data_IF_577578433983
#
_entry.id   IF_577578433983
#
_cell.length_a   1.000
_cell.length_b   1.000
_cell.length_c   1.000
_cell.angle_alpha   90.00
_cell.angle_beta   90.00
_cell.angle_gamma   90.00
#
_symmetry.space_group_name_H-M   'P 1'
#
loop_
_entity.id
_entity.type
_entity.pdbx_description
1 polymer ?
#
# COMPACT_ATOMS: atom_id res chain seq x y z
N UNK A 1 -12.15 3.17 16.69
CA UNK A 1 -10.86 4.06 16.07
C UNK A 1 -10.73 3.36 14.88
N UNK A 2 -10.77 4.65 14.51
CA UNK A 2 -10.01 4.57 12.94
C UNK A 2 -8.97 4.95 12.49
N UNK A 3 -7.81 4.55 11.41
CA UNK A 3 -6.78 5.24 11.82
C UNK A 3 -5.87 5.02 10.05
N UNK A 4 -5.95 6.37 9.27
CA UNK A 4 -5.24 6.50 8.26
C UNK A 4 -3.35 6.85 8.21
N UNK A 5 -2.76 6.28 7.30
CA UNK A 5 -1.46 6.19 8.07
C UNK A 5 -0.88 6.88 6.28
N UNK A 6 0.00 7.20 5.91
CA UNK A 6 0.71 7.61 4.56
C UNK A 6 2.19 7.25 4.59
N UNK A 7 2.40 7.02 3.10
CA UNK A 7 4.36 6.88 2.83
C UNK A 7 4.52 8.30 2.72
N UNK A 8 5.85 8.67 3.04
CA UNK A 8 6.83 9.92 2.76
C UNK A 8 7.85 9.46 1.54
N UNK A 9 8.82 10.05 0.55
CA UNK A 9 9.02 9.93 -0.59
C UNK A 9 10.64 9.30 0.15
N UNK A 10 10.60 9.12 1.59
CA UNK A 10 12.05 8.37 2.16
C UNK A 10 11.10 7.08 2.90
N UNK A 11 10.38 6.40 1.74
CA UNK A 11 10.02 5.40 2.29
C UNK A 11 9.33 5.09 3.81
N UNK A 12 9.04 5.87 4.56
CA UNK A 12 8.79 6.28 5.84
C UNK A 12 7.31 6.43 5.93
N UNK A 13 6.60 5.24 6.82
CA UNK A 13 5.08 5.54 7.00
C UNK A 13 4.65 6.73 8.23
N UNK A 14 3.80 7.63 8.13
CA UNK A 14 3.44 8.20 8.95
C UNK A 14 2.26 8.60 9.32
N UNK A 15 1.13 8.26 10.74
CA UNK A 15 -0.11 8.66 11.37
C UNK A 15 -0.49 9.95 10.15
N UNK A 16 -1.72 9.95 9.39
CA UNK A 16 -2.08 10.39 8.60
C UNK A 16 -3.69 11.21 9.03
N UNK A 17 -4.33 10.53 9.86
CA UNK A 17 -5.73 10.84 10.12
C UNK A 17 -5.65 9.60 11.49
N UNK A 18 -6.57 10.34 12.33
CA UNK A 18 -7.57 9.19 13.80
C UNK A 18 -8.93 9.47 13.75
N UNK A 19 -9.21 8.58 13.97
CA UNK A 19 -10.94 8.87 15.04
C UNK A 19 -10.87 7.93 15.81
N UNK A 20 -12.03 8.22 16.58
CA UNK A 20 -12.81 7.65 17.76
C UNK A 20 -14.31 7.65 17.30
N UNK A 21 -14.76 6.38 16.69
CA UNK A 21 -16.02 6.35 16.75
C UNK A 21 -16.74 4.94 17.57
N UNK A 22 -18.06 4.87 17.20
CA UNK A 22 -19.03 3.73 18.25
C UNK A 22 -18.37 2.42 17.28
N UNK A 23 -17.90 2.01 16.33
CA UNK A 23 -17.99 0.79 16.10
C UNK A 23 -17.37 1.12 14.30
N UNK A 24 -16.57 -0.24 14.16
CA UNK A 24 -16.18 -0.34 12.87
C UNK A 24 -17.49 -0.75 12.39
N UNK A 25 -18.42 0.32 11.36
CA UNK A 25 -19.45 0.02 10.66
C UNK A 25 -19.52 1.07 9.39
N UNK A 26 -20.65 0.65 8.29
CA UNK A 26 -21.11 1.20 7.29
C UNK A 26 -20.52 3.06 7.64
N UNK A 27 -21.37 3.67 8.48
CA UNK A 27 -21.82 5.50 8.52
C UNK A 27 -20.01 5.31 8.88
N UNK A 28 -19.78 5.23 9.93
CA UNK A 28 -17.96 5.01 10.82
C UNK A 28 -16.95 4.75 9.56
N UNK A 29 -16.93 4.33 9.06
CA UNK A 29 -16.28 4.43 7.74
C UNK A 29 -16.34 5.52 6.97
N UNK A 30 -17.77 5.77 6.41
CA UNK A 30 -18.16 6.64 5.86
C UNK A 30 -17.73 8.09 5.89
N UNK A 31 -18.05 8.21 7.20
CA UNK A 31 -17.38 9.88 7.82
C UNK A 31 -15.81 9.75 7.96
N UNK A 32 -15.61 8.78 8.56
CA UNK A 32 -13.86 8.99 8.39
C UNK A 32 -13.39 9.26 6.99
N UNK A 33 -13.65 8.62 6.08
CA UNK A 33 -12.94 8.42 4.45
C UNK A 33 -13.38 9.62 3.98
N UNK A 34 -14.63 10.51 4.52
CA UNK A 34 -15.33 11.95 3.70
C UNK A 34 -14.24 12.95 4.84
N UNK A 35 -13.89 13.01 5.59
CA UNK A 35 -13.20 13.84 6.23
C UNK A 35 -11.96 13.77 6.17
N UNK A 36 -11.02 12.63 5.64
CA UNK A 36 -9.79 12.29 5.06
C UNK A 36 -9.52 13.07 3.80
N UNK A 37 -10.87 12.44 3.05
CA UNK A 37 -10.53 13.42 1.87
C UNK A 37 -11.14 15.01 1.54
N UNK A 38 -11.49 15.36 2.18
CA UNK A 38 -11.95 16.48 2.59
C UNK A 38 -10.98 17.55 2.81
N UNK A 39 -10.21 16.95 4.08
CA UNK A 39 -9.34 17.87 4.90
C UNK A 39 -8.06 16.93 4.69
N UNK A 40 -7.82 16.32 4.11
CA UNK A 40 -5.72 16.36 4.20
C UNK A 40 -5.74 14.90 2.76
N UNK A 41 -6.74 14.89 1.51
CA UNK A 41 -6.27 14.67 0.55
C UNK A 41 -6.93 14.76 -0.72
N UNK A 42 -6.88 16.58 -0.95
CA UNK A 42 -7.12 17.32 -2.07
C UNK A 42 -6.54 17.21 -3.09
N UNK A 43 -6.69 15.82 -3.50
CA UNK A 43 -5.42 15.60 -4.71
C UNK A 43 -6.08 14.23 -5.34
N UNK A 44 -5.68 14.26 -7.07
CA UNK A 44 -5.75 13.49 -8.13
C UNK A 44 -4.62 12.09 -7.88
N UNK A 45 -5.11 11.04 -8.03
CA UNK A 45 -3.79 9.93 -8.34
C UNK A 45 -2.97 9.23 -6.69
N UNK A 46 -4.46 9.14 -5.82
CA UNK A 46 -4.25 8.58 -4.53
C UNK A 46 -3.70 6.90 -4.81
N UNK A 47 -3.40 6.49 -4.14
CA UNK A 47 -3.40 5.04 -3.59
C UNK A 47 -4.17 5.02 -2.04
N UNK A 48 -5.24 4.11 -2.60
CA UNK A 48 -5.29 3.43 -1.05
C UNK A 48 -5.30 1.91 -0.99
N UNK A 49 -5.05 1.96 -0.16
CA UNK A 49 -4.47 0.66 0.61
C UNK A 49 -5.06 -0.03 1.97
N UNK A 50 -6.23 -0.99 2.22
CA UNK A 50 -6.67 -1.25 3.32
C UNK A 50 -6.90 -3.00 3.29
N UNK A 51 -7.93 -3.23 4.46
CA UNK A 51 -8.40 -4.55 4.37
C UNK A 51 -9.87 -4.48 3.60
N UNK A 52 -9.99 -5.75 3.53
CA UNK A 52 -11.45 -6.18 2.26
C UNK A 52 -12.83 -5.70 3.73
N UNK A 53 -13.03 -5.08 4.45
CA UNK A 53 -13.91 -4.90 5.61
C UNK A 53 -14.80 -4.51 4.64
N UNK A 54 -16.38 -4.82 4.50
CA UNK A 54 -17.64 -4.53 3.91
C UNK A 54 -17.76 -2.99 3.65
N UNK A 55 -17.41 -2.31 4.64
CA UNK A 55 -18.03 -0.61 5.02
C UNK A 55 -16.74 0.10 4.04
N UNK A 56 -15.91 -0.43 4.57
CA UNK A 56 -15.11 -0.14 3.42
C UNK A 56 -15.00 -0.29 1.79
N UNK A 57 -15.24 -1.80 1.28
CA UNK A 57 -15.75 -1.95 0.15
C UNK A 57 -16.80 -1.16 -0.68
N UNK A 58 -18.23 -0.94 0.47
CA UNK A 58 -19.25 -0.62 0.23
C UNK A 58 -18.46 0.86 -0.21
N UNK A 59 -17.71 1.98 0.25
CA UNK A 59 -17.66 3.34 0.01
C UNK A 59 -16.84 3.39 -0.94
N UNK A 60 -15.39 2.82 -1.07
CA UNK A 60 -14.81 2.86 -2.28
C UNK A 60 -15.59 1.97 -3.55
N UNK A 61 -16.53 1.59 -3.97
CA UNK A 61 -17.22 1.20 -4.63
C UNK A 61 -18.51 1.35 -4.73
N UNK A 62 -19.25 2.81 -4.11
CA UNK A 62 -20.08 3.59 -4.46
C UNK A 62 -19.58 4.70 -5.64
N UNK A 63 -21.19 4.63 -5.97
CA UNK A 63 -21.10 5.72 -7.46
C UNK A 63 -20.60 6.87 -6.69
N UNK A 64 -20.06 7.42 -7.97
CA UNK A 64 -18.69 9.07 -7.47
C UNK A 64 -18.50 9.19 -6.64
N UNK A 65 -17.97 7.66 -5.81
CA UNK A 65 -17.05 7.82 -5.41
C UNK A 65 -15.22 8.31 -5.27
N UNK A 66 -14.80 9.50 -4.33
CA UNK A 66 -13.43 10.14 -4.80
C UNK A 66 -12.61 8.86 -4.34
N UNK A 67 -12.83 7.76 -4.58
CA UNK A 67 -12.03 6.69 -3.65
C UNK A 67 -11.54 5.47 -5.01
N UNK A 68 -11.84 5.99 -6.18
CA UNK A 68 -11.61 5.54 -7.52
C UNK A 68 -11.34 6.10 -8.05
N UNK A 69 -10.91 6.02 -9.95
CA UNK A 69 -10.50 6.52 -10.68
C UNK A 69 -11.11 7.82 -10.79
N UNK A 70 -10.62 9.02 -12.04
CA UNK A 70 -9.47 9.59 -11.97
C UNK A 70 -8.78 9.85 -10.57
N UNK A 71 -9.85 9.66 -9.60
CA UNK A 71 -9.25 10.31 -7.83
C UNK A 71 -8.21 9.91 -6.69
N UNK A 72 -8.12 8.48 -7.14
CA UNK A 72 -7.77 7.37 -6.86
C UNK A 72 -7.47 6.19 -7.36
N UNK A 73 -7.08 5.20 -6.45
CA UNK A 73 -7.01 3.74 -6.61
C UNK A 73 -7.19 3.09 -5.70
N UNK A 74 -7.74 1.73 -5.31
CA UNK A 74 -8.06 1.23 -4.65
C UNK A 74 -7.42 -0.38 -4.24
N UNK A 75 -6.76 -0.77 -3.12
CA UNK A 75 -5.86 -1.96 -3.46
C UNK A 75 -5.69 -2.63 -1.55
N UNK A 76 -6.14 -3.54 -2.01
CA UNK A 76 -5.81 -4.42 -0.73
C UNK A 76 -4.39 -4.73 -0.37
N UNK A 77 -4.88 -4.79 1.31
CA UNK A 77 -3.31 -4.49 2.34
C UNK A 77 -3.87 -6.63 2.00
N UNK A 78 -1.98 -7.23 1.48
CA UNK A 78 -1.77 -8.46 0.80
C UNK A 78 -1.61 -9.18 2.28
N UNK A 79 -1.53 -8.47 3.46
CA UNK A 79 -1.55 -9.21 5.09
C UNK A 79 -2.81 -9.64 5.00
N UNK A 80 -3.80 -8.87 5.46
CA UNK A 80 -5.26 -9.20 5.42
C UNK A 80 -5.99 -10.23 4.53
N UNK A 81 -5.25 -9.68 3.28
CA UNK A 81 -5.79 -11.07 2.50
C UNK A 81 -5.63 -13.08 2.48
N UNK A 82 -4.22 -12.47 2.61
CA UNK A 82 -3.52 -13.44 3.25
C UNK A 82 -3.77 -14.32 5.28
N UNK A 83 -4.25 -13.37 5.23
CA UNK A 83 -5.04 -13.81 6.47
C UNK A 83 -6.65 -14.25 5.97
N UNK A 84 -7.19 -13.74 5.19
CA UNK A 84 -8.70 -13.93 4.89
C UNK A 84 -8.45 -15.67 4.20
N UNK A 85 -6.92 -15.67 3.18
CA UNK A 85 -6.77 -16.68 2.50
C UNK A 85 -6.84 -18.00 3.66
N UNK A 86 -5.83 -18.07 4.46
CA UNK A 86 -5.39 -18.60 5.72
C UNK A 86 -6.82 -19.15 6.46
N UNK A 87 -7.63 -18.47 6.99
CA UNK A 87 -8.77 -18.48 7.46
C UNK A 87 -10.05 -19.52 6.68
N UNK A 88 -9.76 -19.42 5.13
CA UNK A 88 -10.39 -19.87 4.51
C UNK A 88 -10.04 -21.57 4.45
N UNK A 89 -8.76 -21.68 3.83
CA UNK A 89 -8.19 -22.83 3.38
C UNK A 89 -6.88 -23.77 4.72
N UNK A 90 -6.97 -22.92 5.48
CA UNK A 90 -5.97 -22.99 6.98
C UNK A 90 -4.32 -24.29 6.41
N UNK A 91 -3.65 -23.58 5.13
CA UNK A 91 -2.81 -24.18 4.40
C UNK A 91 -2.25 -22.66 4.17
N UNK A 92 -0.89 -22.94 5.49
CA UNK A 92 0.32 -22.11 5.69
C UNK A 92 1.48 -22.13 4.21
N UNK A 93 1.13 -23.44 3.39
CA UNK A 93 2.22 -23.13 2.45
C UNK A 93 1.43 -22.79 1.05
N UNK A 94 -0.02 -23.27 1.21
CA UNK A 94 -0.55 -21.97 -0.38
C UNK A 94 -0.80 -20.38 0.33
N UNK A 95 -0.75 -19.79 2.02
CA UNK A 95 -0.65 -19.24 1.99
C UNK A 95 0.29 -18.39 1.50
N UNK A 96 1.65 -19.11 1.96
CA UNK A 96 2.87 -18.57 1.43
C UNK A 96 3.38 -18.62 -0.16
N UNK A 97 3.08 -19.31 -0.50
CA UNK A 97 2.82 -18.87 -2.24
C UNK A 97 2.04 -17.63 -2.72
N UNK A 98 0.71 -17.53 -1.97
CA UNK A 98 -0.41 -16.64 -2.28
C UNK A 98 0.99 -15.07 -1.95
N UNK A 99 1.42 -15.27 -0.99
CA UNK A 99 1.69 -13.84 -0.62
C UNK A 99 3.32 -13.67 -1.63
N UNK A 100 3.73 -14.65 -2.52
CA UNK A 100 5.51 -14.93 -3.08
C UNK A 100 4.69 -14.44 -4.68
N UNK A 101 3.06 -15.04 -5.31
CA UNK A 101 2.62 -14.48 -6.26
C UNK A 101 2.06 -12.77 -6.14
N UNK A 102 1.61 -12.37 -4.65
CA UNK A 102 1.09 -10.66 -4.32
C UNK A 102 2.59 -9.91 -5.23
N UNK A 103 3.62 -10.41 -4.08
CA UNK A 103 5.07 -9.42 -4.72
C UNK A 103 6.11 -9.69 -5.76
N UNK A 104 4.96 -10.43 -7.18
CA UNK A 104 5.50 -10.73 -8.21
C UNK A 104 5.62 -9.52 -8.99
N UNK A 105 7.13 -8.92 -9.70
CA UNK A 105 6.79 -7.58 -10.58
C UNK A 105 6.52 -7.80 -11.99
N UNK A 106 6.67 -9.72 -12.05
CA UNK A 106 6.29 -9.72 -13.50
C UNK A 106 5.28 -10.62 -13.77
N UNK A 107 4.35 -10.30 -14.83
CA UNK A 107 3.17 -11.66 -14.73
C UNK A 107 3.62 -12.66 -15.61
N UNK A 108 4.95 -12.83 -16.09
CA UNK A 108 5.36 -14.34 -16.17
C UNK A 108 5.39 -14.80 -14.62
N UNK A 109 5.91 -14.29 -14.13
CA UNK A 109 6.45 -15.07 -12.62
C UNK A 109 5.21 -15.28 -11.68
N UNK A 110 4.13 -14.09 -12.04
CA UNK A 110 2.88 -14.26 -11.47
C UNK A 110 2.40 -15.45 -11.82
N UNK A 111 1.99 -15.37 -12.85
CA UNK A 111 0.97 -16.42 -13.50
C UNK A 111 1.84 -18.04 -13.10
N UNK A 112 3.52 -18.33 -13.50
CA UNK A 112 3.74 -19.27 -12.86
C UNK A 112 3.36 -19.67 -11.17
N UNK A 113 3.26 -18.83 -10.11
CA UNK A 113 3.14 -18.93 -8.87
C UNK A 113 1.40 -19.76 -9.18
N UNK A 114 0.99 -18.50 -9.52
CA UNK A 114 -0.96 -18.78 -9.71
C UNK A 114 -1.07 -20.40 -10.64
N UNK A 115 -0.49 -20.66 -10.87
CA UNK A 115 -0.25 -22.48 -11.75
C UNK A 115 0.40 -23.46 -10.53
N UNK A 116 1.31 -23.11 -9.86
CA UNK A 116 1.53 -23.87 -8.27
C UNK A 116 0.41 -23.91 -7.60
N UNK A 117 -0.51 -22.42 -6.95
CA UNK A 117 -1.71 -22.55 -6.39
C UNK A 117 -2.12 -23.80 -7.01
N UNK A 118 -2.83 -23.61 -7.85
CA UNK A 118 -3.68 -24.25 -8.95
C UNK A 118 -3.75 -26.11 -8.44
N UNK A 119 -2.35 -26.24 -8.88
CA UNK A 119 -1.66 -27.81 -8.71
C UNK A 119 -1.95 -28.30 -7.32
N UNK A 120 -1.46 -27.24 -6.75
CA UNK A 120 -2.02 -27.57 -4.83
C UNK A 120 -3.11 -28.05 -4.78
N UNK A 121 -4.14 -26.83 -4.65
CA UNK A 121 -5.50 -26.36 -5.10
C UNK A 121 -6.45 -25.99 -5.43
N UNK A 122 -7.16 -26.51 -6.27
CA UNK A 122 -7.79 -25.51 -7.26
C UNK A 122 -9.17 -25.27 -6.84
N UNK A 123 -9.48 -25.05 -5.96
CA UNK A 123 -10.21 -24.15 -4.90
C UNK A 123 -9.69 -23.06 -4.36
N UNK A 124 -8.50 -23.08 -3.76
CA UNK A 124 -7.60 -21.81 -3.75
C UNK A 124 -7.43 -20.73 -5.24
N UNK A 125 -7.07 -21.75 -6.08
CA UNK A 125 -6.99 -20.73 -7.18
C UNK A 125 -8.41 -20.05 -7.91
N UNK A 126 -9.51 -20.87 -7.73
CA UNK A 126 -10.48 -20.16 -8.05
C UNK A 126 -10.71 -19.27 -6.94
N UNK A 127 -10.97 -19.19 -5.72
CA UNK A 127 -11.29 -17.65 -5.23
C UNK A 127 -10.19 -16.69 -5.23
N UNK A 128 -9.16 -17.00 -5.84
CA UNK A 128 -8.25 -16.24 -5.99
C UNK A 128 -8.81 -15.40 -7.39
N UNK A 129 -8.96 -16.20 -8.29
CA UNK A 129 -9.38 -15.99 -9.81
C UNK A 129 -10.87 -14.56 -9.53
N UNK A 130 -11.50 -15.29 -8.93
CA UNK A 130 -13.08 -14.70 -8.39
C UNK A 130 -12.45 -12.76 -7.67
N UNK A 131 -11.56 -12.81 -7.38
CA UNK A 131 -11.33 -11.55 -7.40
C UNK A 131 -10.14 -10.26 -8.38
N UNK A 132 -10.48 -9.43 -8.38
CA UNK A 132 -9.90 -8.57 -9.62
C UNK A 132 -8.27 -8.51 -9.11
N UNK A 133 -7.43 -8.82 -9.75
CA UNK A 133 -6.32 -8.94 -10.16
C UNK A 133 -5.55 -7.75 -9.58
N UNK A 134 -5.38 -7.05 -10.04
CA UNK A 134 -5.46 -5.45 -9.81
C UNK A 134 -5.54 -4.76 -8.61
N UNK A 135 -6.17 -5.90 -7.77
CA UNK A 135 -6.56 -5.03 -6.78
C UNK A 135 -5.34 -5.99 -5.70
N UNK A 136 -4.64 -6.82 -6.00
CA UNK A 136 -3.85 -7.18 -4.79
C UNK A 136 -2.60 -7.75 -5.71
N UNK A 137 -2.53 -7.70 -6.65
CA UNK A 137 -0.94 -8.59 -7.56
C UNK A 137 -0.25 -6.95 -7.74
N UNK A 138 1.05 -7.25 -7.29
CA UNK A 138 2.20 -6.10 -8.09
C UNK A 138 2.54 -6.11 -9.41
N UNK A 139 2.25 -6.93 -9.64
CA UNK A 139 2.68 -7.51 -11.51
C UNK A 139 1.19 -6.82 -12.27
N UNK A 140 -0.05 -6.48 -11.51
CA UNK A 140 -0.86 -5.89 -12.00
C UNK A 140 -1.52 -5.03 -11.85
N UNK A 141 -0.52 -4.26 -10.70
CA UNK A 141 -1.41 -2.73 -10.24
C UNK A 141 -1.03 -1.83 -11.14
N UNK A 142 -0.42 -1.66 -11.97
CA UNK A 142 -0.01 -0.71 -12.63
C UNK A 142 0.80 0.67 -12.29
N UNK A 143 1.24 0.16 -11.32
CA UNK A 143 2.47 1.53 -10.54
C UNK A 143 1.53 2.11 -9.91
N UNK A 144 0.38 1.46 -9.55
CA UNK A 144 -0.30 3.16 -8.50
C UNK A 144 -0.20 2.71 -6.96
N UNK A 145 0.60 1.70 -6.85
CA UNK A 145 0.61 1.40 -5.22
C UNK A 145 2.21 1.91 -4.83
N UNK A 146 3.09 1.81 -5.66
CA UNK A 146 4.68 2.21 -5.60
C UNK A 146 5.53 1.34 -5.22
N UNK A 147 4.54 0.29 -5.20
CA UNK A 147 5.18 -1.33 -4.33
C UNK A 147 5.17 -1.43 -3.29
N UNK A 148 4.29 -0.50 -2.53
CA UNK A 148 3.61 -0.44 -1.23
C UNK A 148 2.22 -1.66 -0.89
N UNK A 149 2.48 -2.73 -0.78
CA UNK A 149 1.68 -3.92 -0.81
C UNK A 149 0.88 -4.54 0.72
N UNK A 150 1.33 -3.87 1.76
CA UNK A 150 0.97 -4.06 3.09
C UNK A 150 1.17 -2.62 4.19
N UNK A 151 0.19 -2.79 5.40
CA UNK A 151 0.16 -1.98 6.05
C UNK A 151 0.98 -2.49 7.53
N UNK A 152 2.37 -2.32 7.08
CA UNK A 152 3.03 -2.98 8.29
C UNK A 152 2.94 -2.12 9.63
N UNK A 153 3.34 -0.54 9.25
CA UNK A 153 3.12 0.33 10.22
C UNK A 153 1.36 0.64 10.94
N UNK A 154 0.44 0.25 10.07
CA UNK A 154 -0.23 0.57 10.81
C UNK A 154 -0.74 -0.73 11.88
N UNK A 155 -0.13 -1.76 11.39
CA UNK A 155 -0.23 -2.40 12.74
C UNK A 155 0.70 -2.10 14.12
N UNK A 156 1.67 -1.46 13.68
CA UNK A 156 2.52 -1.39 14.73
C UNK A 156 1.53 0.06 15.50
N UNK A 157 1.55 1.06 14.84
CA UNK A 157 0.32 1.76 14.91
C UNK A 157 -0.64 1.39 15.85
N UNK A 158 -1.21 0.53 15.63
CA UNK A 158 -2.46 -0.21 16.41
C UNK A 158 -2.18 -0.67 17.33
N UNK A 159 -1.18 -1.59 17.63
CA UNK A 159 -0.26 -2.16 18.70
C UNK A 159 0.32 -1.21 19.65
N UNK A 160 1.10 -0.23 19.18
CA UNK A 160 0.99 0.73 20.57
C UNK A 160 0.18 1.64 21.39
N UNK A 161 -1.15 1.70 20.13
CA UNK A 161 -2.36 2.47 20.37
C UNK A 161 -3.18 0.96 21.47
N UNK A 162 -2.98 -0.23 21.62
CA UNK A 162 -3.46 -0.89 22.16
C UNK A 162 -3.54 -0.49 23.63
N UNK A 163 -2.18 -0.61 23.93
CA UNK A 163 -1.82 0.14 25.36
C UNK A 163 -2.47 1.49 25.80
N UNK A 164 -2.91 2.14 24.62
CA UNK A 164 -3.55 3.35 24.69
C UNK A 164 -4.92 3.23 25.15
N UNK A 165 -5.71 2.09 24.35
CA UNK A 165 -7.30 1.92 24.17
C UNK A 165 -8.21 2.09 25.56
N UNK A 166 -7.09 1.21 26.58
CA UNK A 166 -7.60 1.29 28.05
C UNK A 166 -7.33 2.45 28.61
N UNK A 167 -7.33 3.26 28.02
CA UNK A 167 -6.55 5.15 28.98
C UNK A 167 -8.35 5.66 28.14
N UNK A 168 -8.49 6.66 29.47
CA UNK A 168 -9.74 7.84 28.98
C UNK A 168 -9.95 8.19 27.77
N UNK A 169 -10.84 8.37 26.38
CA UNK A 169 -10.86 8.88 25.83
C UNK A 169 -9.94 10.52 25.73
N UNK A 170 -9.86 11.42 26.43
CA UNK A 170 -8.89 12.47 26.20
C UNK A 170 -7.50 11.97 26.55
N UNK A 171 -6.94 10.95 26.99
CA UNK A 171 -5.47 10.66 27.09
C UNK A 171 -5.40 9.73 25.64
N UNK A 172 -6.37 9.46 24.97
CA UNK A 172 -5.84 8.62 23.83
C UNK A 172 -6.00 9.76 22.83
N UNK A 173 -6.72 10.46 22.82
CA UNK A 173 -6.59 11.93 21.87
C UNK A 173 -5.37 12.33 21.76
N UNK A 174 -5.26 12.92 23.47
CA UNK A 174 -3.68 13.74 23.61
C UNK A 174 -2.77 12.54 22.98
N UNK A 175 -2.66 11.47 23.50
CA UNK A 175 -1.32 10.76 23.40
C UNK A 175 -1.51 10.69 21.68
N UNK A 176 -2.52 10.09 21.07
CA UNK A 176 -2.40 10.35 20.11
C UNK A 176 -2.08 11.97 19.04
N UNK A 177 -2.24 12.48 19.20
CA UNK A 177 -2.25 14.33 18.61
C UNK A 177 -0.99 14.42 18.48
N UNK A 178 -0.11 14.63 20.16
CA UNK A 178 1.47 14.72 20.23
C UNK A 178 2.35 13.86 19.88
N UNK A 179 1.89 12.80 19.77
CA UNK A 179 2.79 12.08 18.28
C UNK A 179 2.51 12.01 16.98
N UNK A 180 1.12 12.15 16.51
CA UNK A 180 1.49 12.80 14.87
C UNK A 180 2.36 13.98 14.79
N UNK A 181 1.93 14.80 15.56
CA UNK A 181 2.69 16.36 15.59
C UNK A 181 3.87 16.53 15.70
N UNK A 182 4.40 15.08 16.81
CA UNK A 182 5.84 15.31 16.44
C UNK A 182 6.67 14.76 15.34
N UNK A 183 5.90 13.68 14.73
CA UNK A 183 6.42 12.72 13.88
C UNK A 183 6.77 13.85 12.50
N UNK A 184 5.14 15.07 12.24
CA UNK A 184 5.34 15.81 11.47
C UNK A 184 6.61 17.08 11.85
N UNK A 185 6.91 17.49 13.09
CA UNK A 185 7.43 18.54 13.22
C UNK A 185 9.06 18.26 13.17
N UNK A 186 9.49 16.62 13.74
CA UNK A 186 10.89 16.00 12.90
C UNK A 186 10.90 15.80 11.78
N UNK A 187 10.12 15.69 10.91
CA UNK A 187 9.69 15.07 9.16
C UNK A 187 10.00 16.86 8.58
N UNK A 188 9.52 17.53 8.94
CA UNK A 188 9.59 19.14 8.91
C UNK A 188 10.92 19.74 8.95
N UNK A 189 11.90 19.26 9.99
CA UNK A 189 12.98 19.78 10.21
C UNK A 189 13.72 19.23 9.33
N UNK A 190 13.88 17.67 9.19
CA UNK A 190 14.66 17.11 8.21
C UNK A 190 14.46 17.42 6.52
N UNK A 191 13.35 17.86 5.89
CA UNK A 191 12.98 18.05 4.92
C UNK A 191 13.39 19.67 4.26
N UNK A 192 13.97 20.56 5.56
CA UNK A 192 14.40 21.97 5.13
C UNK A 192 15.61 21.39 5.37
N UNK A 193 16.37 21.02 6.18
CA UNK A 193 17.86 20.62 6.09
C UNK A 193 18.11 20.52 4.62
N UNK A 194 17.48 19.37 4.22
CA UNK A 194 17.79 19.12 2.78
C UNK A 194 17.77 19.94 1.58
N UNK A 195 16.73 20.65 1.83
CA UNK A 195 16.50 21.70 0.80
C UNK A 195 17.69 23.06 0.98
N UNK A 196 17.94 22.95 2.30
CA UNK A 196 19.28 23.98 2.64
C UNK A 196 20.25 23.59 1.89
N UNK A 197 20.57 22.28 1.92
CA UNK A 197 21.49 21.27 1.25
C UNK A 197 21.74 21.57 -0.23
N UNK A 198 20.33 21.97 -0.92
CA UNK A 198 20.65 21.50 -2.27
C UNK A 198 20.58 19.70 -2.58
N UNK A 199 19.96 19.07 -1.69
CA UNK A 199 19.48 17.91 -2.25
C UNK A 199 18.16 17.51 -2.62
N UNK A 200 18.22 17.18 -3.89
CA UNK A 200 16.96 17.19 -4.39
C UNK A 200 15.46 15.60 -4.33
N UNK A 201 16.38 14.99 -3.56
CA UNK A 201 15.52 13.39 -3.44
C UNK A 201 16.14 13.24 -2.07
N UNK A 202 15.03 12.42 -1.38
CA UNK A 202 15.17 11.65 -0.15
C UNK A 202 16.31 10.47 -0.09
N UNK A 203 17.27 10.10 1.33
CA UNK A 203 18.29 9.20 0.91
C UNK A 203 17.85 8.12 0.70
N UNK A 204 16.67 7.51 0.68
CA UNK A 204 15.43 6.57 0.06
C UNK A 204 15.76 6.47 -1.33
N UNK A 205 15.57 7.74 -2.18
CA UNK A 205 15.57 7.49 -3.52
C UNK A 205 16.20 8.13 -4.16
N UNK A 206 17.93 8.79 -3.41
CA UNK A 206 19.12 8.42 -3.65
C UNK A 206 19.50 7.14 -4.44
N UNK A 207 19.47 7.03 -2.86
CA UNK A 207 19.99 5.00 -2.87
C UNK A 207 19.10 4.21 -3.79
N UNK A 208 18.69 4.48 -4.38
CA UNK A 208 17.53 3.79 -5.17
C UNK A 208 17.72 3.85 -6.91
N UNK A 209 18.07 5.35 -6.96
CA UNK A 209 18.56 6.02 -8.22
C UNK A 209 20.15 5.04 -7.95
N UNK A 210 21.01 5.40 -7.47
CA UNK A 210 22.43 4.90 -7.71
C UNK A 210 22.27 3.31 -7.45
N UNK A 211 21.62 2.40 -6.98
CA UNK A 211 21.39 1.43 -7.17
C UNK A 211 21.16 0.96 -8.75
N UNK A 212 19.54 1.30 -9.00
CA UNK A 212 19.45 0.78 -10.33
C UNK A 212 20.91 1.66 -10.94
N UNK A 213 20.90 2.64 -11.23
CA UNK A 213 22.54 3.49 -12.07
C UNK A 213 23.64 1.88 -11.77
N UNK A 214 23.84 1.76 -11.11
CA UNK A 214 25.08 0.51 -10.87
C UNK A 214 24.56 -0.78 -11.96
N UNK A 215 23.23 -1.56 -11.39
CA UNK A 215 22.66 -2.58 -12.40
C UNK A 215 22.35 -2.19 -13.61
N UNK A 216 22.08 -0.86 -14.15
CA UNK A 216 22.09 -0.53 -15.28
C UNK A 216 23.27 -0.54 -16.37
N UNK A 217 24.24 -0.36 -15.43
CA UNK A 217 25.74 -0.85 -16.55
C UNK A 217 26.18 -2.16 -16.75
N UNK A 218 25.27 -2.95 -16.20
CA UNK A 218 25.35 -4.09 -16.56
C UNK A 218 24.47 -4.96 -17.63
N UNK A 219 23.47 -3.80 -17.97
CA UNK A 219 22.71 -3.74 -19.13
C UNK A 219 23.31 -3.26 -20.14
N UNK A 220 22.91 -3.77 -21.95
CA UNK A 220 23.35 -3.19 -23.04
C UNK A 220 21.98 -2.87 -24.36
N UNK A 221 21.70 -1.68 -24.21
CA UNK A 221 20.66 -1.45 -24.62
C UNK A 221 20.98 -1.46 -26.54
N UNK A 222 20.28 -2.99 -27.03
CA UNK A 222 20.39 -2.97 -28.30
C UNK A 222 19.41 -2.31 -28.64
N UNK A 223 19.46 -1.73 -29.42
CA UNK A 223 18.18 -0.52 -30.80
C UNK A 223 17.80 -1.42 -31.80
N UNK A 224 16.66 -1.99 -31.71
CA UNK A 224 15.75 -2.65 -33.06
C UNK A 224 14.98 -1.92 -33.77
N UNK A 225 14.36 -0.63 -33.61
CA UNK A 225 13.57 -0.18 -34.48
C UNK A 225 13.46 1.55 -33.69
N UNK A 226 14.29 1.87 -34.59
CA UNK A 226 14.38 4.01 -34.05
C UNK A 226 12.96 4.34 -34.70
N UNK A 227 11.94 3.74 -35.26
CA UNK A 227 10.67 4.36 -35.81
C UNK A 227 9.71 4.18 -34.75
N UNK A 228 9.85 2.98 -33.94
CA UNK A 228 8.62 2.63 -33.18
C UNK A 228 9.28 2.69 -31.72
N UNK A 229 10.53 3.33 -31.42
CA UNK A 229 11.08 3.23 -30.49
C UNK A 229 11.03 2.17 -29.77
N UNK A 230 11.32 0.71 -30.17
CA UNK A 230 11.83 -0.65 -29.54
C UNK A 230 13.17 -1.30 -29.16
N UNK A 231 13.10 -0.65 -28.01
CA UNK A 231 14.54 -1.88 -27.84
C UNK A 231 14.66 -3.37 -27.10
N UNK A 232 16.08 -3.75 -26.80
CA UNK A 232 16.08 -4.97 -26.60
C UNK A 232 16.91 -4.89 -25.37
N UNK A 233 16.78 -5.27 -24.27
CA UNK A 233 17.96 -5.51 -23.42
C UNK A 233 18.75 -6.43 -23.07
N UNK A 234 19.84 -6.71 -23.52
CA UNK A 234 20.76 -7.85 -22.98
C UNK A 234 21.55 -7.75 -21.85
N UNK A 235 21.25 -8.68 -20.85
CA UNK A 235 22.15 -8.55 -19.75
C UNK A 235 23.03 -9.67 -19.72
N UNK A 236 24.15 -9.24 -19.29
CA UNK A 236 25.59 -9.29 -18.78
C UNK A 236 26.12 -11.00 -17.73
#
# INVERSE_FOLDING_TARGET
MLIAVSADANNQLFPLAFSIVEGENNDSWGWFMACIREFVTQRRGLCVISDRHPGIITIVNQVGSEWIEPFADHRFCIRHLASNFNTKFHDKILKNHLVAACYENQVFKFQRKMETIGKINPKARKWLDDLRVEKWALAHDGGKSYGIMTTNLLEVFNSVLKGARSLPITALVQLSFYRVNSYFAIRRQFAVQRSVSNQSFTPFVDGKISSYGIKAGGHEVVLFNRATGSFSIKTG
#
